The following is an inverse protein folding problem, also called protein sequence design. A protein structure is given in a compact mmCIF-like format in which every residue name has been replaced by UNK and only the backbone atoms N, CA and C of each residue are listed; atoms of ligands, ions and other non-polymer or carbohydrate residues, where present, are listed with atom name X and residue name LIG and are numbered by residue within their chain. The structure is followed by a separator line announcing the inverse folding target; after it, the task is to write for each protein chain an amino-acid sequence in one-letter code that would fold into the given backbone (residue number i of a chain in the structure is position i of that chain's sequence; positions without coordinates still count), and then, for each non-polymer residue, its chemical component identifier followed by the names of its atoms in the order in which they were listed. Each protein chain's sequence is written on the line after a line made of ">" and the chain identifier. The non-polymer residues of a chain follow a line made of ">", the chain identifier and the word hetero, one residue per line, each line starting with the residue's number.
data_IF_921828364671
#
_entry.id   IF_921828364671
#
_cell.length_a   1.000
_cell.length_b   1.000
_cell.length_c   1.000
_cell.angle_alpha   90.00
_cell.angle_beta   90.00
_cell.angle_gamma   90.00
#
_symmetry.space_group_name_H-M   'P 1'
#
loop_
_entity.id
_entity.type
_entity.pdbx_description
1 polymer ?
#
# COMPACT_ATOMS: atom_id res chain seq x y z
N UNK A 1 -3.24 20.56 15.74
CA UNK A 1 -4.60 19.19 16.40
C UNK A 1 -3.33 18.43 17.53
N UNK A 2 -4.13 17.89 18.81
CA UNK A 2 -3.20 17.71 19.85
C UNK A 2 -2.06 16.72 19.47
N UNK A 3 -0.80 16.37 19.72
CA UNK A 3 0.39 16.06 19.88
C UNK A 3 0.10 14.45 19.94
N UNK A 4 -1.20 14.36 21.13
CA UNK A 4 -1.57 12.85 21.20
C UNK A 4 -2.44 12.14 20.20
N UNK A 5 -3.24 13.21 19.81
CA UNK A 5 -3.74 12.58 18.35
C UNK A 5 -2.87 11.91 16.99
N UNK A 6 -2.05 12.49 17.07
CA UNK A 6 -1.23 12.15 15.90
C UNK A 6 -0.12 11.06 16.39
N UNK A 7 0.10 10.65 17.47
CA UNK A 7 0.52 9.35 18.24
C UNK A 7 0.15 8.25 18.14
N UNK A 8 -1.45 8.65 18.45
CA UNK A 8 -2.44 7.14 18.63
C UNK A 8 -3.06 6.87 17.25
N UNK A 9 -2.73 7.90 16.05
CA UNK A 9 -3.04 7.76 14.47
C UNK A 9 -1.71 6.75 13.50
N UNK A 10 -0.83 7.07 14.20
CA UNK A 10 0.87 6.57 13.94
C UNK A 10 0.63 5.03 14.32
N UNK A 11 0.65 5.18 15.76
CA UNK A 11 0.12 3.39 16.46
C UNK A 11 -0.90 2.78 15.77
N UNK A 12 -1.52 3.57 15.52
CA UNK A 12 -2.55 2.81 15.08
C UNK A 12 -2.50 2.32 13.61
N UNK A 13 -1.79 2.87 12.26
CA UNK A 13 -0.97 2.94 11.16
C UNK A 13 0.18 1.47 11.08
N UNK A 14 1.17 1.59 12.43
CA UNK A 14 2.07 0.60 12.28
C UNK A 14 1.08 -0.70 12.68
N UNK A 15 -0.15 -0.55 13.68
CA UNK A 15 -1.45 -1.89 13.61
C UNK A 15 -2.00 -2.36 12.47
N UNK A 16 -2.30 -1.40 11.88
CA UNK A 16 -2.36 -1.37 10.55
C UNK A 16 -1.68 -2.02 9.31
N UNK A 17 -0.42 -1.36 9.50
CA UNK A 17 0.60 -2.16 8.56
C UNK A 17 0.74 -3.93 8.75
N UNK A 18 0.64 -4.43 10.06
CA UNK A 18 1.82 -5.67 10.66
C UNK A 18 0.62 -6.39 10.95
N UNK A 19 -0.64 -6.01 11.73
CA UNK A 19 -1.36 -7.34 12.02
C UNK A 19 -1.87 -8.03 11.47
N UNK A 20 -2.66 -7.32 10.36
CA UNK A 20 -2.76 -8.20 9.00
C UNK A 20 -2.00 -9.35 8.39
N UNK A 21 -0.74 -9.57 8.54
CA UNK A 21 -0.14 -10.18 8.04
C UNK A 21 -0.46 -11.50 8.78
N UNK A 22 -0.60 -11.46 9.57
CA UNK A 22 -0.98 -13.12 10.78
C UNK A 22 -2.23 -13.67 9.50
N UNK A 23 -2.87 -13.08 8.78
CA UNK A 23 -3.79 -13.58 8.16
C UNK A 23 -3.31 -13.62 6.55
N UNK A 24 -3.23 -12.62 6.24
CA UNK A 24 -2.78 -12.38 4.78
C UNK A 24 -1.74 -13.35 3.60
N UNK A 25 -1.05 -14.27 4.54
CA UNK A 25 -0.28 -15.11 4.13
C UNK A 25 -1.08 -16.06 3.77
N UNK A 26 -2.18 -16.31 4.72
CA UNK A 26 -3.15 -17.70 4.39
C UNK A 26 -4.31 -17.09 2.89
N UNK A 27 -4.85 -15.45 3.02
CA UNK A 27 -6.02 -14.99 2.31
C UNK A 27 -4.97 -15.12 0.81
N UNK A 28 -3.52 -14.64 0.53
CA UNK A 28 -2.77 -15.09 -0.61
C UNK A 28 -2.39 -16.47 -1.46
N UNK A 29 -2.27 -17.61 -0.34
CA UNK A 29 -2.64 -18.85 -0.34
C UNK A 29 -4.08 -19.45 -1.13
N UNK A 30 -4.63 -19.09 -0.29
CA UNK A 30 -6.38 -19.13 -0.40
C UNK A 30 -6.96 -18.94 -1.77
N UNK A 31 -6.75 -17.15 -1.86
CA UNK A 31 -7.51 -16.44 -2.61
C UNK A 31 -6.49 -16.07 -4.26
N UNK A 32 -5.45 -15.84 -4.03
CA UNK A 32 -4.24 -15.89 -4.66
C UNK A 32 -3.98 -14.15 -4.69
N UNK A 33 -2.63 -14.12 -5.47
CA UNK A 33 -1.51 -13.02 -4.93
C UNK A 33 -2.22 -11.40 -5.86
N UNK A 34 -2.97 -11.62 -7.00
CA UNK A 34 -3.59 -10.55 -8.10
C UNK A 34 -5.25 -10.44 -6.80
N UNK A 35 -5.72 -11.27 -6.85
CA UNK A 35 -6.68 -11.01 -5.48
C UNK A 35 -6.78 -10.19 -4.38
N UNK A 36 -5.74 -10.27 -3.94
CA UNK A 36 -5.22 -9.56 -2.30
C UNK A 36 -4.69 -8.41 -2.75
N UNK A 37 -3.95 -8.20 -3.56
CA UNK A 37 -3.53 -7.37 -3.99
C UNK A 37 -4.64 -6.07 -4.85
N UNK A 38 -5.58 -6.36 -5.54
CA UNK A 38 -6.82 -5.57 -5.76
C UNK A 38 -7.35 -5.14 -4.58
N UNK A 39 -7.71 -5.90 -3.38
CA UNK A 39 -8.35 -5.57 -2.04
C UNK A 39 -7.53 -4.79 -1.61
N UNK A 40 -6.40 -4.55 -1.16
CA UNK A 40 -5.13 -3.67 -0.78
C UNK A 40 -5.51 -2.09 -2.10
N UNK A 41 -5.77 -2.33 -3.01
CA UNK A 41 -5.85 -1.07 -3.60
C UNK A 41 -7.50 -0.70 -3.66
N UNK A 42 -8.24 -1.38 -3.52
CA UNK A 42 -9.76 -1.11 -2.96
C UNK A 42 -9.78 -0.52 -1.88
N UNK A 43 -8.71 -0.97 -0.87
CA UNK A 43 -8.55 -0.08 0.58
C UNK A 43 -8.31 1.42 0.38
N UNK A 44 -7.22 1.52 -0.12
CA UNK A 44 -6.13 2.77 -0.55
C UNK A 44 -7.32 3.92 -1.51
N UNK A 45 -8.35 3.62 -2.61
CA UNK A 45 -9.70 4.24 -2.59
C UNK A 45 -10.44 4.40 -1.28
N UNK A 46 -10.80 3.87 -0.60
CA UNK A 46 -11.72 4.02 0.72
C UNK A 46 -10.70 4.99 1.51
N UNK A 47 -9.32 4.52 1.80
CA UNK A 47 -8.85 5.61 2.18
C UNK A 47 -8.66 7.18 2.07
N UNK A 48 -8.76 7.06 0.96
CA UNK A 48 -8.49 8.08 0.05
C UNK A 48 -9.72 9.35 0.38
N UNK A 49 -11.14 8.61 0.37
CA UNK A 49 -12.36 8.99 0.40
C UNK A 49 -12.21 9.20 1.71
N UNK A 50 -12.02 8.77 2.79
CA UNK A 50 -11.93 8.88 4.19
C UNK A 50 -11.09 10.28 4.85
N UNK A 51 -9.50 10.22 3.99
CA UNK A 51 -8.95 11.45 4.18
C UNK A 51 -9.86 13.01 3.57
N UNK A 52 -10.04 12.88 2.36
CA UNK A 52 -11.31 14.04 2.15
C UNK A 52 -12.39 14.16 2.58
N UNK A 53 -13.21 13.01 3.06
CA UNK A 53 -14.16 13.53 3.94
C UNK A 53 -14.43 14.64 5.47
N UNK A 54 -13.03 14.62 5.62
CA UNK A 54 -12.92 15.60 6.92
C UNK A 54 -11.56 15.70 7.12
N UNK A 55 -11.37 16.76 8.38
CA UNK A 55 -9.91 17.46 8.67
C UNK A 55 -9.98 16.56 10.38
N UNK A 56 -11.06 16.59 10.74
CA UNK A 56 -10.92 15.89 12.69
C UNK A 56 -9.79 14.97 12.90
N UNK A 57 -9.29 14.78 14.01
CA UNK A 57 -8.69 13.40 14.31
C UNK A 57 -8.84 12.22 14.03
N UNK A 58 -10.36 11.80 13.93
CA UNK A 58 -10.94 10.62 13.89
C UNK A 58 -10.66 10.11 12.19
N UNK A 59 -11.15 11.47 11.33
CA UNK A 59 -10.57 11.27 9.76
C UNK A 59 -8.98 10.92 9.90
N UNK A 60 -8.63 11.30 10.02
CA UNK A 60 -6.94 11.86 10.18
C UNK A 60 -6.51 10.01 10.63
N UNK A 61 -6.96 9.62 12.20
CA UNK A 61 -6.68 8.34 12.43
C UNK A 61 -6.97 7.09 11.87
N UNK A 62 -8.75 6.66 11.03
CA UNK A 62 -9.32 6.08 10.44
C UNK A 62 -8.36 5.99 9.21
N UNK A 63 -8.02 6.97 8.45
CA UNK A 63 -7.11 7.17 7.44
C UNK A 63 -6.16 6.17 7.05
N UNK A 64 -5.25 6.40 8.14
CA UNK A 64 -3.88 6.36 8.85
C UNK A 64 -3.96 4.48 8.91
N UNK A 65 -5.16 4.30 9.48
CA UNK A 65 -5.24 2.77 9.89
C UNK A 65 -5.78 1.77 8.69
N UNK A 66 -6.31 2.43 7.41
CA UNK A 66 -6.58 1.86 6.20
C UNK A 66 -5.23 1.90 5.17
N UNK A 67 -5.32 3.16 5.67
CA UNK A 67 -3.62 3.45 4.67
C UNK A 67 -2.54 1.88 5.07
N UNK A 68 -2.22 1.49 6.62
CA UNK A 68 -1.58 0.52 6.86
C UNK A 68 -2.14 -0.94 6.16
N UNK A 69 -3.69 -0.86 6.31
CA UNK A 69 -3.86 -2.27 5.94
C UNK A 69 -3.94 -2.28 4.43
N UNK A 70 -4.26 -1.08 3.48
CA UNK A 70 -4.11 -1.07 2.36
C UNK A 70 -2.55 -1.46 1.80
N UNK A 71 -1.65 -1.09 2.75
CA UNK A 71 -0.25 -1.20 2.19
C UNK A 71 0.28 -2.48 2.29
N UNK A 72 -0.63 -3.12 3.58
CA UNK A 72 0.22 -4.73 3.90
C UNK A 72 -0.66 -5.46 2.57
N UNK A 73 -1.43 -5.24 2.11
CA UNK A 73 -2.16 -6.00 1.00
C UNK A 73 -1.49 -5.86 -0.14
N UNK A 74 -1.00 -4.46 -0.84
CA UNK A 74 -0.62 -4.33 -2.00
C UNK A 74 1.20 -4.42 -1.85
N UNK A 75 1.59 -4.65 -0.44
CA UNK A 75 3.38 -4.97 -0.34
C UNK A 75 3.57 -6.03 -0.58
N UNK A 76 2.64 -6.88 0.37
CA UNK A 76 2.53 -8.40 0.36
C UNK A 76 2.15 -9.27 -1.01
N UNK A 77 1.18 -8.92 -1.88
CA UNK A 77 1.10 -9.43 -3.01
C UNK A 77 1.96 -9.11 -4.25
N UNK A 78 2.70 -7.57 -4.04
CA UNK A 78 3.35 -7.29 -4.67
C UNK A 78 5.02 -8.03 -4.81
N UNK A 79 5.57 -8.08 -3.59
CA UNK A 79 6.54 -8.56 -3.07
C UNK A 79 6.31 -10.37 -3.69
N UNK A 80 5.18 -11.40 -3.34
CA UNK A 80 4.78 -12.44 -3.78
C UNK A 80 5.01 -12.27 -4.75
N UNK A 81 4.40 -11.70 -5.95
CA UNK A 81 4.50 -11.77 -7.58
C UNK A 81 5.81 -11.55 -8.00
N UNK A 82 6.61 -11.29 -7.17
CA UNK A 82 8.01 -10.49 -7.60
C UNK A 82 8.49 -12.30 -7.60
N UNK A 83 8.54 -12.57 -6.53
CA UNK A 83 9.47 -13.47 -5.82
C UNK A 83 8.49 -15.26 -6.46
N UNK A 84 7.48 -15.28 -7.37
CA UNK A 84 6.98 -15.77 -7.64
C UNK A 84 7.62 -16.24 -8.98
N UNK A 85 8.24 -15.49 -9.72
CA UNK A 85 9.19 -15.70 -10.79
C UNK A 85 10.76 -15.68 -10.87
N UNK A 86 10.66 -15.30 -9.76
CA UNK A 86 12.06 -15.50 -9.25
C UNK A 86 12.99 -16.89 -8.83
N UNK A 87 14.00 -17.29 -10.15
CA UNK A 87 14.71 -18.47 -9.64
C UNK A 87 15.46 -18.72 -7.98
N UNK A 88 15.11 -19.67 -7.27
CA UNK A 88 15.68 -19.62 -5.81
C UNK A 88 16.44 -19.16 -5.42
N UNK A 89 17.91 -19.54 -6.32
CA UNK A 89 19.20 -18.81 -6.06
C UNK A 89 19.50 -17.23 -6.15
N UNK A 90 17.96 -16.77 -6.59
CA UNK A 90 18.16 -15.23 -6.85
C UNK A 90 17.51 -14.39 -5.68
N UNK A 91 16.50 -14.90 -5.16
CA UNK A 91 15.58 -14.34 -4.71
C UNK A 91 16.40 -13.54 -3.56
N UNK A 92 17.25 -13.98 -2.75
CA UNK A 92 17.42 -13.25 -1.67
C UNK A 92 17.88 -11.67 -2.21
N UNK A 93 18.56 -11.33 -3.49
CA UNK A 93 18.75 -10.36 -3.97
C UNK A 93 18.04 -9.55 -4.70
N UNK A 94 17.13 -10.66 -5.53
CA UNK A 94 15.48 -9.54 -5.62
C UNK A 94 14.75 -8.89 -4.63
N UNK A 95 15.30 -9.25 -3.43
CA UNK A 95 14.05 -9.44 -2.32
C UNK A 95 15.02 -8.07 -1.71
N UNK A 96 16.36 -7.96 -1.72
CA UNK A 96 16.69 -7.01 -0.91
C UNK A 96 17.15 -5.71 -1.88
N UNK A 97 16.40 -6.04 -3.49
CA UNK A 97 16.80 -4.68 -4.34
C UNK A 97 15.48 -4.34 -4.27
N UNK A 98 14.36 -5.03 -3.98
CA UNK A 98 13.14 -4.65 -3.94
C UNK A 98 12.78 -4.03 -2.43
N UNK A 99 13.00 -3.96 -1.63
CA UNK A 99 12.81 -3.44 -0.31
C UNK A 99 13.79 -2.48 -0.26
N UNK A 100 14.82 -2.05 -0.63
CA UNK A 100 15.93 -1.16 -1.13
C UNK A 100 14.80 0.01 -1.83
N UNK A 101 14.58 -0.01 -2.80
CA UNK A 101 13.07 0.54 -3.45
C UNK A 101 12.27 0.96 -3.12
N UNK A 102 12.01 -0.14 -2.54
CA UNK A 102 10.66 0.68 -1.61
C UNK A 102 10.36 1.33 -0.56
N UNK A 103 11.85 0.90 0.27
CA UNK A 103 11.90 1.60 1.59
C UNK A 103 12.58 3.08 1.40
N UNK A 104 13.64 3.19 0.36
CA UNK A 104 14.25 4.18 -0.20
C UNK A 104 13.24 5.33 -0.89
N UNK A 105 12.64 4.70 -1.79
CA UNK A 105 11.45 5.52 -2.35
C UNK A 105 10.12 6.23 -0.86
N UNK A 106 10.38 5.30 0.19
CA UNK A 106 9.66 6.03 1.11
C UNK A 106 10.03 7.43 2.22
N UNK A 107 11.52 7.15 2.03
CA UNK A 107 12.25 7.40 2.59
C UNK A 107 12.42 9.33 1.91
N UNK A 108 12.51 8.99 0.42
CA UNK A 108 12.82 10.19 -0.51
C UNK A 108 11.44 10.80 -0.55
N UNK A 109 10.24 10.11 -0.10
CA UNK A 109 8.50 10.47 -0.03
C UNK A 109 8.27 11.47 1.34
N UNK A 110 8.70 10.84 2.17
CA UNK A 110 8.77 11.41 3.91
C UNK A 110 9.83 12.88 3.93
N UNK A 111 10.68 12.83 3.31
CA UNK A 111 11.67 14.10 2.91
C UNK A 111 11.02 15.30 2.58
N UNK A 112 9.96 14.63 1.26
CA UNK A 112 9.59 16.05 0.24
C UNK A 112 8.28 16.13 0.67
N UNK A 113 7.51 15.40 1.45
CA UNK A 113 6.53 15.34 2.63
C UNK A 113 5.51 16.46 2.41
N UNK A 114 6.88 17.58 3.66
CA UNK A 114 6.47 19.14 3.71
C UNK A 114 5.93 19.83 2.92
N UNK A 115 7.03 19.92 1.56
CA UNK A 115 6.90 20.74 0.29
C UNK A 115 5.73 19.96 -0.30
N UNK A 116 5.63 18.89 -0.39
CA UNK A 116 3.59 18.77 -1.09
C UNK A 116 2.99 18.63 -0.24
N UNK A 117 2.50 19.10 1.34
CA UNK A 117 1.67 19.74 1.65
C UNK A 117 1.79 20.82 1.37
N UNK A 118 2.63 21.17 1.73
CA UNK A 118 2.85 23.15 1.18
C UNK A 118 2.12 23.44 -0.01
N UNK A 119 2.59 22.77 -1.34
CA UNK A 119 2.37 23.19 -2.57
C UNK A 119 1.30 22.59 -3.03
N UNK A 120 0.30 21.65 -2.56
CA UNK A 120 -1.06 20.72 -3.17
C UNK A 120 -1.72 20.47 -1.93
N UNK A 121 -1.54 21.16 -0.86
CA UNK A 121 -3.06 21.12 0.72
C UNK A 121 -2.93 19.69 0.97
N UNK A 122 -3.64 19.13 2.08
CA UNK A 122 -4.15 18.00 2.12
C UNK A 122 -4.96 17.52 1.43
N UNK A 123 -5.96 18.00 1.05
CA UNK A 123 -6.73 17.72 -0.14
C UNK A 123 -6.03 17.18 -1.32
N UNK A 124 -5.47 17.39 -1.77
CA UNK A 124 -4.17 17.24 -3.34
C UNK A 124 -3.11 16.24 -2.71
N UNK A 125 -3.16 15.94 -1.90
CA UNK A 125 -2.21 14.82 -0.96
C UNK A 125 -3.22 13.89 -0.89
N UNK A 126 -4.45 13.59 -0.67
CA UNK A 126 -5.39 12.99 -0.28
C UNK A 126 -5.87 12.37 -1.78
N UNK A 127 -6.14 13.29 -2.54
CA UNK A 127 -6.40 12.70 -4.02
C UNK A 127 -5.39 11.89 -4.61
N UNK A 128 -3.97 11.85 -4.39
CA UNK A 128 -3.18 11.04 -4.72
C UNK A 128 -3.44 9.92 -4.66
N UNK A 129 -4.01 9.25 -3.65
CA UNK A 129 -4.20 7.80 -3.26
C UNK A 129 -5.01 7.22 -4.57
N UNK A 130 -6.03 7.61 -5.11
CA UNK A 130 -6.76 7.93 -6.28
C UNK A 130 -6.10 7.04 -7.42
N UNK A 131 -5.05 7.85 -8.00
CA UNK A 131 -4.44 7.65 -9.27
C UNK A 131 -3.63 6.18 -8.94
N UNK A 132 -2.78 6.79 -7.33
CA UNK A 132 -1.87 5.26 -7.37
C UNK A 132 -2.23 4.05 -7.22
N UNK A 133 -3.74 4.34 -6.66
CA UNK A 133 -4.54 2.85 -6.40
C UNK A 133 -5.06 2.55 -7.84
N UNK A 134 -5.80 3.63 -8.63
CA UNK A 134 -5.60 2.98 -9.71
C UNK A 134 -4.88 2.42 -10.71
N UNK A 135 -3.58 2.73 -10.49
CA UNK A 135 -2.86 2.59 -11.28
C UNK A 135 -1.73 1.18 -10.68
N UNK A 136 -2.03 0.81 -9.28
CA UNK A 136 -2.14 -0.55 -8.92
C UNK A 136 -3.00 -1.87 -9.65
N UNK A 137 -4.73 -1.04 -9.65
CA UNK A 137 -5.54 -2.06 -10.27
C UNK A 137 -5.22 -2.09 -11.73
N UNK A 138 -4.58 -1.35 -12.61
CA UNK A 138 -4.06 -1.20 -14.55
C UNK A 138 -3.00 -2.29 -14.50
N UNK A 139 -2.08 -2.22 -13.17
CA UNK A 139 -0.65 -3.03 -13.50
C UNK A 139 -1.24 -4.40 -13.05
N UNK A 140 -1.87 -4.73 -11.69
CA UNK A 140 -2.68 -6.02 -11.53
C UNK A 140 -3.19 -6.84 -13.02
N UNK A 141 -3.90 -6.10 -13.47
CA UNK A 141 -4.84 -6.80 -14.85
C UNK A 141 -3.80 -7.28 -15.60
N UNK A 142 -3.05 -6.09 -15.97
CA UNK A 142 -1.62 -5.99 -17.37
C UNK A 142 -1.18 -7.58 -16.82
N UNK A 143 -0.81 -7.75 -15.44
CA UNK A 143 0.24 -8.62 -15.39
C UNK A 143 -0.52 -10.25 -15.33
N UNK A 144 -1.80 -9.92 -14.52
CA UNK A 144 -2.66 -11.47 -14.81
C UNK A 144 -3.11 -11.76 -16.33
N UNK A 145 -3.49 -10.70 -17.47
CA UNK A 145 -3.61 -10.98 -18.67
C UNK A 145 -2.68 -11.18 -19.48
N UNK A 146 -1.08 -11.08 -19.00
CA UNK A 146 0.24 -11.89 -19.80
C UNK A 146 0.31 -12.82 -18.88
N UNK A 147 -0.04 -13.35 -17.81
CA UNK A 147 0.52 -14.39 -17.19
C UNK A 147 -1.13 -15.26 -17.81
N UNK A 148 -1.78 -15.61 -17.80
CA UNK A 148 -3.15 -15.93 -18.64
C UNK A 148 -2.63 -16.42 -20.31
N UNK A 149 -1.98 -15.39 -20.96
CA UNK A 149 -1.82 -15.74 -22.46
C UNK A 149 -0.58 -16.65 -22.61
N UNK A 150 0.63 -16.31 -21.71
CA UNK A 150 1.43 -17.05 -21.58
C UNK A 150 1.26 -18.97 -21.62
N UNK A 151 -0.22 -18.71 -20.28
CA UNK A 151 -0.26 -20.04 -20.43
C UNK A 151 -1.19 -21.38 -21.62
N UNK A 152 -1.51 -20.38 -22.17
CA UNK A 152 -2.15 -20.74 -23.51
C UNK A 152 -1.68 -20.83 -24.86
#
# INVERSE_FOLDING_TARGET
>A
LPVTSATDAIQWHIVGMYAPSFITGHLISRFGIFRVGLVGCAIFLVCGMVAEAGISALHFEIALLLLGVGWNFAFLSATAAVISVTRPEERAKVQATNDFVVFGGTAFAAYFSGVLLDAFGWAGIAAAAFPAALLGVVLIMASRRAQRLALA
#
